data_IF_332018952010
#
_entry.id   IF_332018952010
#
_cell.length_a   1.000
_cell.length_b   1.000
_cell.length_c   1.000
_cell.angle_alpha   90.00
_cell.angle_beta   90.00
_cell.angle_gamma   90.00
#
_symmetry.space_group_name_H-M   'P 1'
#
loop_
_entity.id
_entity.type
_entity.pdbx_description
1 polymer ?
#
# COMPACT_ATOMS: atom_id res chain seq x y z
N UNK A 1 6.31 -2.14 19.43
CA UNK A 1 7.10 -3.18 19.16
C UNK A 1 5.80 -3.54 17.87
N UNK A 2 7.00 -4.19 16.85
CA UNK A 2 5.91 -5.06 15.59
C UNK A 2 5.10 -5.52 16.18
N UNK A 3 5.07 -5.93 17.28
CA UNK A 3 4.11 -7.12 17.56
C UNK A 3 2.78 -6.01 17.92
N UNK A 4 2.64 -4.51 17.87
CA UNK A 4 1.67 -4.18 18.10
C UNK A 4 0.65 -3.71 16.72
N UNK A 5 1.42 -4.24 16.10
CA UNK A 5 0.77 -3.90 14.47
C UNK A 5 0.29 -5.64 13.67
N UNK A 6 -1.34 -5.33 13.73
CA UNK A 6 -1.93 -6.04 12.93
C UNK A 6 -1.13 -5.92 11.06
N UNK A 7 -0.93 -7.00 10.52
CA UNK A 7 -0.46 -7.49 9.13
C UNK A 7 -1.73 -7.76 8.74
N UNK A 8 -2.14 -7.29 7.45
CA UNK A 8 -3.04 -7.50 6.55
C UNK A 8 -2.43 -7.81 4.96
N UNK A 9 -2.84 -8.86 4.39
CA UNK A 9 -1.73 -8.89 3.27
C UNK A 9 -3.00 -10.12 2.32
N UNK A 10 -2.71 -9.92 0.87
CA UNK A 10 -4.02 -10.81 0.25
C UNK A 10 -4.95 -10.66 0.39
N UNK A 11 -5.86 -9.74 1.42
CA UNK A 11 -7.10 -9.47 1.34
C UNK A 11 -8.16 -8.47 0.65
N UNK A 12 -9.31 -9.20 0.44
CA UNK A 12 -10.44 -8.13 -0.26
C UNK A 12 -10.95 -6.96 0.33
N UNK A 13 -9.96 -5.87 0.01
CA UNK A 13 -10.47 -4.56 0.61
C UNK A 13 -10.45 -3.51 -1.12
N UNK A 14 -11.88 -2.50 -0.17
CA UNK A 14 -12.27 -1.58 -1.38
C UNK A 14 -12.79 -2.65 -2.83
N UNK A 15 -12.54 -2.57 -3.51
CA UNK A 15 -12.30 -3.24 -5.22
C UNK A 15 -11.77 -4.13 -5.61
N UNK A 16 -10.63 -4.63 -4.53
CA UNK A 16 -10.09 -5.72 -5.21
C UNK A 16 -8.98 -6.21 -3.88
N UNK A 17 -7.51 -6.75 -4.27
CA UNK A 17 -6.88 -6.95 -3.22
C UNK A 17 -5.96 -6.48 -2.80
N UNK A 18 -5.60 -6.28 -1.87
CA UNK A 18 -4.34 -5.28 -1.37
C UNK A 18 -3.25 -6.26 -0.84
N UNK A 19 -1.85 -6.08 -1.51
CA UNK A 19 -0.55 -6.55 -1.09
C UNK A 19 -0.67 -6.61 0.76
N UNK A 20 -0.31 -5.33 1.33
CA UNK A 20 -0.47 -4.91 2.60
C UNK A 20 -1.20 -3.92 3.03
N UNK A 21 -1.55 -3.66 4.10
CA UNK A 21 -1.91 -2.64 5.25
C UNK A 21 -1.62 -2.99 6.83
N UNK A 22 -0.92 -2.01 7.11
CA UNK A 22 -0.22 -2.34 8.42
C UNK A 22 -1.60 -1.81 9.48
N UNK A 23 -1.61 -1.62 10.64
CA UNK A 23 -3.13 -1.09 11.28
C UNK A 23 -2.16 -1.53 12.59
N UNK A 24 -2.16 -0.32 13.59
CA UNK A 24 -1.86 -0.48 15.23
C UNK A 24 -2.84 -1.29 15.68
N UNK A 25 -3.03 -2.16 16.57
CA UNK A 25 -3.88 -3.41 17.08
C UNK A 25 -5.24 -2.06 18.01
N UNK A 26 -4.34 -1.20 18.50
CA UNK A 26 -5.16 -0.53 20.23
C UNK A 26 -5.47 1.02 19.25
N UNK A 27 -4.36 1.59 19.07
CA UNK A 27 -4.14 3.13 19.39
C UNK A 27 -4.86 3.32 17.71
N UNK A 28 -5.46 4.04 16.84
CA UNK A 28 -6.28 4.13 15.97
C UNK A 28 -5.85 5.60 15.44
N UNK A 29 -5.22 6.32 15.92
CA UNK A 29 -4.67 7.53 15.90
C UNK A 29 -3.02 7.42 15.29
N UNK A 30 -2.30 6.46 15.29
CA UNK A 30 -1.15 5.82 14.76
C UNK A 30 -1.46 5.86 13.14
N UNK A 31 -0.08 5.89 12.69
CA UNK A 31 -0.33 5.73 11.60
C UNK A 31 -0.61 4.70 11.03
N UNK A 32 -1.64 4.75 10.02
CA UNK A 32 -2.16 3.07 9.29
C UNK A 32 -1.22 3.47 7.83
N UNK A 33 -0.92 2.22 7.33
CA UNK A 33 -0.07 2.00 5.84
C UNK A 33 -0.68 1.10 5.31
N UNK A 34 -0.93 1.66 3.76
CA UNK A 34 -1.38 0.37 2.87
C UNK A 34 -0.12 0.77 1.68
N UNK A 35 -0.12 -0.58 1.20
CA UNK A 35 1.61 -0.54 0.56
C UNK A 35 0.62 -1.96 -0.35
N UNK A 36 1.44 -1.01 -1.96
CA UNK A 36 1.45 -2.08 -2.98
C UNK A 36 2.29 -2.18 -3.66
N UNK A 37 2.86 -3.54 -3.92
CA UNK A 37 3.57 -3.99 -4.18
C UNK A 37 4.18 -4.23 -5.95
N UNK A 38 4.71 -4.06 -6.95
CA UNK A 38 5.00 -3.89 -7.61
C UNK A 38 6.82 -4.74 -8.43
N UNK A 39 6.89 -5.37 -9.60
CA UNK A 39 7.97 -5.71 -9.99
C UNK A 39 7.92 -5.04 -11.36
N UNK A 40 8.97 -4.25 -11.99
CA UNK A 40 9.98 -3.42 -12.66
C UNK A 40 8.84 -4.31 -13.89
N UNK A 41 8.44 -3.97 -15.01
CA UNK A 41 7.93 -4.76 -16.04
C UNK A 41 8.14 -3.88 -17.26
N UNK A 42 9.68 -4.09 -17.86
CA UNK A 42 10.12 -3.10 -19.15
C UNK A 42 9.22 -3.06 -20.29
N UNK A 43 8.13 -4.42 -20.11
CA UNK A 43 7.64 -4.18 -21.53
C UNK A 43 6.04 -3.16 -21.05
N UNK A 44 5.81 -3.20 -20.28
CA UNK A 44 4.29 -2.03 -19.31
C UNK A 44 4.56 -0.95 -19.14
N UNK A 45 5.88 -0.64 -18.21
CA UNK A 45 6.01 0.44 -17.61
C UNK A 45 8.44 0.63 -18.08
N UNK A 46 8.08 1.73 -18.87
CA UNK A 46 9.29 2.24 -19.45
C UNK A 46 10.41 2.74 -18.02
N UNK A 47 9.76 2.97 -16.86
CA UNK A 47 10.48 3.30 -15.87
C UNK A 47 9.97 3.29 -14.71
N UNK A 48 10.87 3.35 -13.98
CA UNK A 48 10.28 2.74 -12.21
C UNK A 48 9.46 4.02 -11.70
N UNK A 49 9.58 5.35 -12.03
CA UNK A 49 8.63 6.24 -11.81
C UNK A 49 7.58 6.00 -12.29
N UNK A 50 7.32 5.87 -13.56
CA UNK A 50 5.94 5.13 -14.10
C UNK A 50 5.42 4.02 -12.93
N UNK A 51 6.00 2.94 -12.76
CA UNK A 51 5.68 2.06 -11.80
C UNK A 51 5.14 2.03 -10.75
N UNK A 52 6.17 3.47 -9.63
CA UNK A 52 5.49 3.38 -8.90
C UNK A 52 4.10 4.86 -9.31
N UNK A 53 4.07 5.22 -10.06
CA UNK A 53 2.76 6.19 -10.30
C UNK A 53 1.75 5.11 -10.52
N UNK A 54 1.62 3.95 -10.94
CA UNK A 54 0.45 3.38 -11.31
C UNK A 54 0.70 2.34 -9.92
N UNK A 55 1.50 1.98 -8.92
CA UNK A 55 1.25 1.07 -7.86
C UNK A 55 0.68 2.18 -7.20
N UNK A 56 0.78 3.72 -6.63
CA UNK A 56 0.04 4.56 -5.62
C UNK A 56 -1.56 4.50 -6.80
N UNK A 57 -1.65 5.23 -7.97
CA UNK A 57 -3.11 4.83 -8.97
C UNK A 57 -3.97 3.82 -8.25
N UNK A 58 -3.08 2.69 -8.47
CA UNK A 58 -4.01 1.78 -8.17
C UNK A 58 -4.67 1.48 -6.47
N UNK A 59 -4.07 1.79 -5.78
CA UNK A 59 -4.22 2.51 -4.02
C UNK A 59 -5.67 2.99 -4.15
N UNK A 60 -5.40 3.94 -4.73
CA UNK A 60 -7.05 5.19 -4.92
C UNK A 60 -7.95 4.70 -5.76
N UNK A 61 -8.07 3.94 -7.04
CA UNK A 61 -8.83 3.29 -7.53
C UNK A 61 -9.22 2.24 -7.44
N UNK A 62 -8.88 1.15 -6.37
CA UNK A 62 -9.50 0.31 -5.62
C UNK A 62 -9.69 0.82 -4.58
N UNK A 63 -9.48 1.83 -4.03
CA UNK A 63 -10.35 2.35 -2.69
C UNK A 63 -9.98 1.52 -1.55
N UNK A 64 -9.01 0.73 -1.16
CA UNK A 64 -8.45 0.45 -0.02
C UNK A 64 -8.11 0.67 1.10
N UNK A 65 -8.25 2.47 0.72
CA UNK A 65 -8.04 3.33 2.43
C UNK A 65 -10.05 3.20 3.00
N UNK A 66 -10.84 3.10 2.15
CA UNK A 66 -12.13 2.40 2.52
C UNK A 66 -12.26 2.07 3.52
N UNK A 67 -11.59 0.78 3.34
CA UNK A 67 -11.96 -0.41 4.74
C UNK A 67 -10.91 0.12 5.91
N UNK A 68 -9.95 0.70 5.93
CA UNK A 68 -8.76 0.98 6.91
C UNK A 68 -9.84 2.01 7.56
N UNK A 69 -10.48 3.40 6.88
CA UNK A 69 -11.58 4.55 7.17
C UNK A 69 -12.67 3.57 8.30
N UNK A 70 -13.44 2.69 7.01
CA UNK A 70 -14.01 2.61 8.14
C UNK A 70 -13.92 1.26 9.66
N UNK A 71 -12.40 0.82 9.80
CA UNK A 71 -12.07 0.65 11.10
C UNK A 71 -11.23 1.36 12.30
N UNK A 72 -12.02 3.05 12.08
CA UNK A 72 -11.48 3.97 12.52
C UNK A 72 -10.10 4.73 12.66
N UNK A 73 -9.31 4.35 11.46
CA UNK A 73 -8.12 4.83 11.42
C UNK A 73 -7.77 5.97 10.39
N UNK A 74 -7.75 7.13 10.77
CA UNK A 74 -8.09 8.31 9.77
C UNK A 74 -6.54 8.97 9.35
N UNK A 75 -5.68 8.37 10.31
CA UNK A 75 -4.07 8.92 9.48
C UNK A 75 -3.95 7.65 8.90
N UNK A 76 -3.85 8.01 7.26
CA UNK A 76 -3.31 6.99 6.48
C UNK A 76 -2.09 7.49 5.51
N UNK A 77 -1.05 6.63 5.24
CA UNK A 77 0.01 6.71 4.00
C UNK A 77 -0.39 5.71 3.20
N UNK A 78 -0.58 5.87 2.34
CA UNK A 78 -0.07 5.45 1.15
C UNK A 78 1.25 5.16 0.43
N UNK A 79 1.48 3.79 0.12
CA UNK A 79 2.68 3.58 -0.65
C UNK A 79 3.06 3.03 -1.65
N UNK A 80 3.18 3.31 -2.70
CA UNK A 80 4.14 2.50 -3.88
C UNK A 80 5.30 2.05 -3.52
N UNK A 81 6.12 0.66 -3.94
CA UNK A 81 6.87 0.22 -3.81
C UNK A 81 7.11 -1.08 -4.91
N UNK A 82 8.15 -0.61 -5.33
CA UNK A 82 8.70 -1.04 -6.57
C UNK A 82 10.13 -1.92 -6.69
N UNK A 83 9.93 -3.07 -7.26
CA UNK A 83 11.65 -3.75 -6.96
C UNK A 83 12.03 -3.68 -8.67
N UNK A 84 13.56 -3.56 -8.84
CA UNK A 84 13.72 -3.56 -9.85
C UNK A 84 15.45 -4.40 -9.78
N UNK A 85 15.02 -5.53 -9.60
CA UNK A 85 15.69 -6.98 -9.07
C UNK A 85 16.23 -6.77 -7.97
N UNK A 86 17.38 -6.44 -7.37
CA UNK A 86 17.43 -6.51 -6.20
C UNK A 86 17.58 -4.69 -5.78
N UNK A 87 17.14 -3.78 -6.76
CA UNK A 87 17.00 -2.38 -6.27
C UNK A 87 15.35 -2.26 -5.58
N UNK A 88 14.81 -1.75 -4.62
CA UNK A 88 13.65 -1.28 -4.25
C UNK A 88 13.45 0.19 -4.53
N UNK A 89 12.94 0.77 -4.89
CA UNK A 89 12.37 2.42 -5.03
C UNK A 89 10.75 2.27 -4.18
N UNK A 90 11.01 3.55 -3.54
CA UNK A 90 9.22 3.93 -2.49
C UNK A 90 8.82 5.13 -3.22
N UNK A 91 7.95 5.42 -3.07
CA UNK A 91 7.01 6.77 -3.48
C UNK A 91 5.73 6.88 -2.55
N UNK A 92 5.64 7.63 -1.72
CA UNK A 92 4.64 8.01 -0.70
C UNK A 92 3.84 8.92 -1.05
N UNK A 93 2.47 9.06 -0.93
CA UNK A 93 1.49 9.80 -0.83
C UNK A 93 0.58 10.15 0.74
#
# INVERSE_FOLDING_TARGET
SLTDYEVISNRETGLGRVDIILLHKKDKNRLAIIMELKRINKFREKTKEEALTNALKQIEEKKYETDVKKRGYNNILKMGVVFDGKRVWVKKK
#
